data_IF_626207875705
#
_entry.id   IF_626207875705
#
_cell.length_a   1.000
_cell.length_b   1.000
_cell.length_c   1.000
_cell.angle_alpha   90.00
_cell.angle_beta   90.00
_cell.angle_gamma   90.00
#
_symmetry.space_group_name_H-M   'P 1'
#
loop_
_entity.id
_entity.type
_entity.pdbx_description
1 polymer ?
#
# COMPACT_ATOMS: atom_id res chain seq x y z
N UNK A 1 -35.38 -16.76 8.49
CA UNK A 1 -34.07 -17.42 6.97
C UNK A 1 -33.45 -15.91 7.11
N UNK A 2 -34.49 -14.79 7.22
CA UNK A 2 -33.87 -13.10 7.05
C UNK A 2 -32.77 -12.93 7.99
N UNK A 3 -32.54 -13.37 9.18
CA UNK A 3 -31.12 -13.00 9.65
C UNK A 3 -30.08 -13.61 9.82
N UNK A 4 -30.01 -14.81 8.89
CA UNK A 4 -28.46 -15.32 8.24
C UNK A 4 -28.29 -14.77 7.10
N UNK A 5 -29.16 -14.32 6.57
CA UNK A 5 -28.80 -13.27 5.14
C UNK A 5 -27.98 -12.00 5.09
N UNK A 6 -28.21 -11.23 6.69
CA UNK A 6 -28.00 -9.85 7.33
C UNK A 6 -26.18 -10.23 7.78
N UNK A 7 -25.99 -11.45 8.28
CA UNK A 7 -24.40 -11.91 8.38
C UNK A 7 -23.47 -11.61 7.36
N UNK A 8 -23.64 -12.00 6.14
CA UNK A 8 -22.54 -12.13 4.99
C UNK A 8 -22.55 -10.72 4.88
N UNK A 9 -23.73 -9.72 4.91
CA UNK A 9 -23.55 -8.53 4.51
C UNK A 9 -22.46 -7.89 5.75
N UNK A 10 -22.72 -7.88 7.04
CA UNK A 10 -22.20 -7.59 7.88
C UNK A 10 -20.58 -8.03 8.16
N UNK A 11 -20.33 -9.62 7.55
CA UNK A 11 -19.02 -9.83 7.66
C UNK A 11 -18.10 -8.99 6.53
N UNK A 12 -19.03 -8.99 5.71
CA UNK A 12 -18.37 -8.39 4.64
C UNK A 12 -18.09 -6.58 4.45
N UNK A 13 -18.60 -5.83 5.09
CA UNK A 13 -18.78 -4.61 5.88
C UNK A 13 -17.14 -4.55 6.99
N UNK A 14 -17.53 -5.81 7.49
CA UNK A 14 -16.30 -5.71 8.67
C UNK A 14 -14.84 -5.99 7.71
N UNK A 15 -14.47 -7.06 6.98
CA UNK A 15 -13.85 -7.25 6.05
C UNK A 15 -13.23 -6.01 4.91
N UNK A 16 -14.16 -5.11 5.10
CA UNK A 16 -14.28 -4.15 4.05
C UNK A 16 -13.05 -3.02 4.82
N UNK A 17 -13.59 -2.86 6.30
CA UNK A 17 -13.23 -2.02 6.85
C UNK A 17 -11.41 -2.59 6.86
N UNK A 18 -11.16 -3.42 7.49
CA UNK A 18 -10.02 -4.61 8.08
C UNK A 18 -9.34 -3.82 6.38
N UNK A 19 -9.73 -4.41 5.02
CA UNK A 19 -8.93 -3.97 4.18
C UNK A 19 -8.86 -2.50 4.13
N UNK A 20 -9.11 -1.50 4.22
CA UNK A 20 -8.95 0.11 3.82
C UNK A 20 -7.94 -0.06 5.47
N UNK A 21 -8.11 -0.14 7.02
CA UNK A 21 -6.90 -0.37 7.71
C UNK A 21 -5.84 -0.29 7.43
N UNK A 22 -5.61 -2.28 6.35
CA UNK A 22 -4.17 -2.94 6.33
C UNK A 22 -3.70 -1.68 4.86
N UNK A 23 -4.46 -0.89 4.04
CA UNK A 23 -3.73 -0.20 3.11
C UNK A 23 -3.29 1.03 3.37
N UNK A 24 -4.21 1.39 4.27
CA UNK A 24 -4.03 3.16 5.72
C UNK A 24 -2.27 2.49 6.06
N UNK A 25 -2.48 1.57 6.68
CA UNK A 25 -1.07 1.20 7.26
C UNK A 25 0.30 0.77 6.33
N UNK A 26 -0.17 -0.09 5.41
CA UNK A 26 0.61 -0.15 4.44
C UNK A 26 1.38 1.14 3.67
N UNK A 27 0.46 2.46 3.54
CA UNK A 27 0.57 3.59 3.00
C UNK A 27 1.26 4.32 3.87
N UNK A 28 1.11 4.28 5.00
CA UNK A 28 2.13 5.21 6.42
C UNK A 28 3.17 4.55 6.72
N UNK A 29 2.90 3.55 6.78
CA UNK A 29 4.71 2.92 7.51
C UNK A 29 6.02 3.12 6.95
N UNK A 30 6.79 2.90 7.77
CA UNK A 30 8.17 2.72 7.30
C UNK A 30 8.85 1.77 7.09
N UNK A 31 8.02 0.58 6.54
CA UNK A 31 8.65 -0.69 6.39
C UNK A 31 8.23 -1.34 4.87
N UNK A 32 8.00 -0.43 4.21
CA UNK A 32 8.39 -0.98 2.64
C UNK A 32 9.05 -2.15 2.42
N UNK A 33 10.67 -1.88 2.81
CA UNK A 33 12.03 -1.60 2.21
C UNK A 33 12.48 -1.98 4.00
N UNK A 34 13.28 -3.46 4.24
CA UNK A 34 14.20 -3.60 5.74
C UNK A 34 15.40 -4.24 5.00
N UNK A 35 16.33 -3.63 5.19
CA UNK A 35 17.77 -4.19 5.32
C UNK A 35 18.72 -4.26 6.13
N UNK A 36 19.78 -4.93 6.85
CA UNK A 36 20.77 -5.12 7.72
C UNK A 36 21.81 -5.00 6.71
N UNK A 37 22.64 -3.93 7.31
CA UNK A 37 23.95 -2.55 6.93
C UNK A 37 25.21 -4.11 7.32
N UNK A 38 26.17 -4.82 7.21
CA UNK A 38 27.32 -5.04 7.67
C UNK A 38 28.91 -4.94 6.80
N UNK A 39 29.57 -4.22 8.00
CA UNK A 39 30.73 -3.66 7.60
C UNK A 39 31.88 -4.90 8.56
N UNK A 40 33.32 -4.55 8.37
CA UNK A 40 34.28 -5.20 8.90
C UNK A 40 34.71 -4.32 10.05
N UNK A 41 34.20 -3.05 11.03
CA UNK A 41 34.57 -1.98 11.61
C UNK A 41 33.27 -2.41 12.20
N UNK A 42 32.25 -2.95 12.38
CA UNK A 42 31.22 -2.55 13.32
C UNK A 42 31.17 -3.26 14.82
N UNK A 43 30.35 -2.53 15.94
CA UNK A 43 30.00 -3.54 16.88
C UNK A 43 29.01 -4.25 16.75
N UNK A 44 28.04 -4.16 16.25
CA UNK A 44 26.66 -4.49 15.20
C UNK A 44 26.06 -4.52 14.34
N UNK A 45 25.27 -5.38 13.65
CA UNK A 45 24.89 -4.84 12.27
C UNK A 45 23.90 -3.65 12.25
N UNK A 46 23.86 -3.26 11.44
CA UNK A 46 23.35 -1.78 11.44
C UNK A 46 22.19 -1.79 10.78
N UNK A 47 20.70 -1.45 10.95
CA UNK A 47 19.72 -1.74 10.58
C UNK A 47 19.23 -0.60 9.68
N UNK A 48 18.53 -1.09 8.46
CA UNK A 48 17.86 -0.02 7.56
C UNK A 48 16.29 -0.29 7.51
N UNK A 49 15.57 0.48 7.56
CA UNK A 49 14.20 0.54 6.66
C UNK A 49 13.34 1.77 6.67
N UNK A 50 12.86 1.39 5.77
CA UNK A 50 11.68 2.52 5.12
C UNK A 50 10.60 2.34 4.44
N UNK A 51 10.02 3.43 4.36
CA UNK A 51 8.20 3.30 4.06
C UNK A 51 8.30 3.84 2.54
N UNK A 52 7.32 4.37 1.89
CA UNK A 52 7.32 5.52 1.03
C UNK A 52 7.44 6.58 1.51
N UNK A 53 7.74 6.96 2.42
CA UNK A 53 7.97 8.33 2.56
C UNK A 53 8.65 8.92 3.57
N UNK A 54 9.09 8.21 4.71
CA UNK A 54 10.65 8.29 5.54
C UNK A 54 10.86 7.00 5.84
N UNK A 55 11.93 7.30 6.55
CA UNK A 55 12.64 5.19 7.24
C UNK A 55 13.77 6.04 8.22
N UNK A 56 14.07 5.06 8.52
CA UNK A 56 14.77 4.97 10.04
C UNK A 56 16.29 4.27 9.36
N UNK A 57 17.52 4.75 10.07
CA UNK A 57 18.51 4.62 10.16
C UNK A 57 19.49 4.12 10.65
N UNK A 58 19.33 2.74 11.48
CA UNK A 58 20.37 2.68 12.58
C UNK A 58 22.01 2.19 12.06
N UNK A 59 22.87 3.62 12.66
CA UNK A 59 24.07 2.98 12.39
C UNK A 59 24.88 2.35 14.21
N UNK A 60 25.41 0.96 13.97
CA UNK A 60 26.00 0.71 15.11
C UNK A 60 27.46 0.48 14.87
N UNK A 61 28.13 1.73 14.42
CA UNK A 61 29.63 1.59 14.00
C UNK A 61 30.23 1.62 15.49
N UNK A 62 29.72 2.50 16.55
CA UNK A 62 30.62 2.92 17.79
C UNK A 62 29.83 2.53 18.74
N UNK A 63 29.84 2.35 20.23
CA UNK A 63 29.36 1.74 21.19
C UNK A 63 27.69 2.17 21.67
N UNK A 64 27.54 3.38 20.95
CA UNK A 64 26.23 4.06 21.12
C UNK A 64 25.87 4.32 19.28
N UNK A 65 24.69 3.44 19.58
CA UNK A 65 23.73 3.53 18.23
C UNK A 65 23.65 4.87 17.56
N UNK A 66 23.80 5.40 16.34
CA UNK A 66 23.76 6.48 16.07
C UNK A 66 21.91 6.31 15.18
N UNK A 67 21.00 6.91 15.59
CA UNK A 67 19.94 6.63 14.29
C UNK A 67 19.65 7.72 14.07
N UNK A 68 19.30 7.87 12.91
CA UNK A 68 18.93 8.91 11.95
C UNK A 68 17.52 8.96 10.88
N UNK A 69 16.53 9.73 10.88
CA UNK A 69 15.47 9.52 10.03
C UNK A 69 16.17 9.51 8.58
N UNK A 70 15.51 9.27 8.09
CA UNK A 70 15.47 9.36 6.50
C UNK A 70 14.31 9.69 5.80
N UNK A 71 14.46 10.44 4.44
CA UNK A 71 13.66 11.33 4.16
C UNK A 71 13.60 10.90 2.46
N UNK A 72 12.63 10.65 1.71
CA UNK A 72 11.94 10.12 0.65
C UNK A 72 12.45 11.74 0.08
N UNK A 73 13.36 11.70 -0.75
CA UNK A 73 13.60 13.23 -1.80
C UNK A 73 13.18 12.51 -3.30
N UNK A 74 12.80 13.25 -4.21
CA UNK A 74 12.24 13.53 -5.17
C UNK A 74 12.38 14.30 -6.16
N UNK A 75 13.10 14.29 -7.42
CA UNK A 75 13.24 15.18 -8.03
C UNK A 75 12.80 14.68 -9.38
N UNK A 76 11.60 15.92 -10.13
CA UNK A 76 10.75 15.43 -11.25
C UNK A 76 12.24 15.61 -12.70
N UNK A 77 13.38 16.48 -12.36
CA UNK A 77 13.66 17.13 -13.45
C UNK A 77 14.52 15.75 -13.76
N UNK A 78 15.07 15.43 -13.21
CA UNK A 78 16.58 14.08 -13.33
C UNK A 78 15.47 12.64 -13.24
N UNK A 79 13.67 12.86 -13.06
CA UNK A 79 13.23 11.53 -12.67
C UNK A 79 14.11 10.47 -11.94
N UNK A 80 14.10 10.99 -10.61
CA UNK A 80 14.73 10.15 -9.85
C UNK A 80 14.62 10.51 -8.10
N UNK A 81 14.77 9.41 -7.89
CA UNK A 81 14.40 9.97 -5.92
C UNK A 81 15.13 8.75 -5.13
N UNK A 82 15.48 9.11 -4.34
CA UNK A 82 16.49 8.66 -3.24
C UNK A 82 16.40 9.11 -1.81
N UNK A 83 16.98 7.73 -1.18
CA UNK A 83 16.18 8.56 0.90
C UNK A 83 18.14 9.62 1.04
N UNK A 84 17.21 10.30 1.58
CA UNK A 84 18.83 10.81 2.38
C UNK A 84 18.11 11.37 4.28
N UNK A 85 19.25 11.58 4.98
CA UNK A 85 19.54 11.44 5.87
C UNK A 85 20.09 13.04 6.44
N UNK A 86 19.84 13.43 5.35
CA UNK A 86 20.34 15.08 5.79
C UNK A 86 19.95 15.68 6.32
N UNK A 87 19.92 16.90 7.50
CA UNK A 87 18.77 17.57 7.64
C UNK A 87 18.25 19.16 7.25
N UNK A 88 19.00 19.10 6.18
CA UNK A 88 18.50 20.39 5.49
C UNK A 88 17.83 19.95 4.30
N UNK A 89 16.96 20.41 3.51
CA UNK A 89 15.91 20.00 2.59
C UNK A 89 16.48 20.33 1.35
N UNK A 90 17.80 21.79 1.55
CA UNK A 90 18.71 21.55 -0.28
C UNK A 90 19.56 20.67 -0.19
N UNK A 91 20.20 20.66 0.94
CA UNK A 91 21.47 19.35 0.60
C UNK A 91 20.67 17.76 0.06
N UNK A 92 19.63 17.47 0.57
CA UNK A 92 18.85 16.00 0.06
C UNK A 92 18.73 16.39 -1.22
N UNK A 93 18.21 17.91 -1.92
CA UNK A 93 17.97 17.34 -3.20
C UNK A 93 19.40 17.81 -4.28
N UNK A 94 20.50 17.97 -3.94
CA UNK A 94 22.32 18.45 -3.84
C UNK A 94 22.27 16.78 -3.93
N UNK A 95 22.00 15.54 -3.06
CA UNK A 95 22.06 14.41 -3.03
C UNK A 95 21.76 13.67 -3.88
N UNK A 96 20.14 13.62 -4.23
CA UNK A 96 19.40 13.10 -4.63
C UNK A 96 20.25 13.38 -6.96
N UNK A 97 20.10 14.53 -6.77
CA UNK A 97 20.67 15.13 -8.41
C UNK A 97 22.03 14.62 -8.47
N UNK A 98 23.25 14.69 -7.84
CA UNK A 98 24.36 13.36 -8.04
C UNK A 98 24.51 12.63 -8.14
N UNK A 99 23.65 11.91 -6.83
CA UNK A 99 23.28 10.35 -7.28
C UNK A 99 22.93 9.89 -8.59
N UNK A 100 21.31 10.88 -9.00
CA UNK A 100 21.18 10.38 -10.25
C UNK A 100 22.28 10.66 -11.14
N UNK A 101 23.29 11.92 -11.37
CA UNK A 101 24.01 12.51 -12.17
C UNK A 101 25.49 11.12 -11.88
N UNK A 102 25.55 9.82 -11.05
CA UNK A 102 26.47 8.80 -11.07
C UNK A 102 27.90 9.12 -10.12
N UNK A 103 27.55 10.57 -9.73
CA UNK A 103 28.34 11.12 -8.52
C UNK A 103 28.49 10.44 -7.04
N UNK A 104 29.44 10.08 -6.03
CA UNK A 104 29.28 10.14 -4.79
C UNK A 104 29.44 11.07 -3.97
N UNK A 105 27.91 11.06 -3.52
CA UNK A 105 27.75 12.26 -2.37
C UNK A 105 28.55 11.87 -1.24
N UNK A 106 28.90 12.94 0.13
CA UNK A 106 29.57 12.40 1.34
C UNK A 106 28.06 12.23 2.05
N UNK A 107 28.29 10.42 2.85
CA UNK A 107 27.11 9.73 2.80
C UNK A 107 27.07 10.50 4.42
N UNK A 108 27.21 11.13 4.92
CA UNK A 108 27.17 11.89 6.75
C UNK A 108 26.00 12.83 6.40
N UNK A 109 24.96 12.54 7.48
CA UNK A 109 24.14 13.28 7.82
C UNK A 109 23.98 14.09 8.39
N UNK A 110 24.79 14.98 7.72
CA UNK A 110 25.47 16.36 7.92
C UNK A 110 24.25 17.63 6.70
N UNK A 111 23.91 18.57 7.48
CA UNK A 111 23.58 19.52 6.81
C UNK A 111 23.95 20.32 5.31
N UNK A 112 24.87 19.40 4.90
CA UNK A 112 25.75 19.79 3.70
C UNK A 112 26.06 18.72 2.85
N UNK A 113 25.42 18.36 1.54
CA UNK A 113 26.19 17.45 0.48
C UNK A 113 27.49 17.78 -0.21
N UNK A 114 28.78 17.14 0.37
CA UNK A 114 29.89 17.15 -0.72
C UNK A 114 29.37 16.28 -1.64
N UNK A 115 30.33 16.70 -3.08
CA UNK A 115 30.36 15.94 -4.01
C UNK A 115 31.85 15.75 -5.04
N UNK A 116 31.99 14.50 -4.61
CA UNK A 116 33.48 14.06 -5.42
C UNK A 116 33.34 14.10 -7.02
N UNK A 117 33.81 14.94 -7.98
CA UNK A 117 33.56 15.26 -9.11
C UNK A 117 34.45 14.64 -9.65
N UNK A 118 35.69 13.75 -9.19
CA UNK A 118 36.57 12.99 -9.57
C UNK A 118 36.08 11.42 -10.44
N UNK A 119 35.92 10.43 -9.81
CA UNK A 119 35.54 9.66 -9.85
C UNK A 119 34.03 9.08 -10.81
N UNK A 120 33.05 9.48 -11.37
CA UNK A 120 31.65 9.71 -12.05
C UNK A 120 31.85 7.59 -11.94
N UNK A 121 30.84 7.45 -11.78
CA UNK A 121 30.15 5.96 -11.64
C UNK A 121 28.64 5.52 -12.57
N UNK A 122 28.77 5.80 -13.83
CA UNK A 122 27.78 6.22 -14.43
C UNK A 122 26.61 4.80 -14.85
N UNK A 123 27.32 3.71 -14.55
CA UNK A 123 26.96 2.18 -14.99
C UNK A 123 25.81 1.96 -14.24
N UNK A 124 25.67 2.56 -12.79
CA UNK A 124 24.40 2.44 -12.05
C UNK A 124 23.88 3.42 -10.86
N UNK A 125 22.87 4.40 -11.90
CA UNK A 125 22.78 5.62 -10.86
C UNK A 125 21.63 4.78 -9.70
N UNK A 126 21.89 4.82 -8.11
CA UNK A 126 21.43 4.28 -7.22
C UNK A 126 20.16 4.86 -6.68
N UNK A 127 19.23 5.04 -7.60
CA UNK A 127 18.16 6.41 -7.76
C UNK A 127 16.64 5.18 -8.04
N UNK A 128 15.73 4.98 -7.09
CA UNK A 128 14.33 5.13 -7.73
C UNK A 128 13.98 5.79 -9.03
N UNK A 129 13.06 5.70 -9.61
CA UNK A 129 12.87 6.78 -10.52
C UNK A 129 11.11 7.26 -10.28
N UNK A 130 11.71 8.51 -10.40
CA UNK A 130 10.38 9.49 -10.17
C UNK A 130 9.21 8.83 -10.39
N UNK A 131 8.94 8.94 -11.91
CA UNK A 131 8.05 8.37 -12.45
C UNK A 131 7.38 7.18 -11.85
N UNK A 132 7.90 6.23 -11.78
CA UNK A 132 7.14 4.68 -10.73
C UNK A 132 7.24 4.75 -9.14
N UNK A 133 8.02 5.72 -8.74
CA UNK A 133 7.71 6.43 -7.57
C UNK A 133 6.06 6.95 -7.03
N UNK A 134 5.96 7.93 -8.41
CA UNK A 134 4.64 8.58 -8.19
C UNK A 134 3.61 7.75 -8.71
N UNK A 135 3.31 6.40 -9.40
CA UNK A 135 2.81 5.70 -9.81
C UNK A 135 2.53 4.77 -8.95
N UNK A 136 3.26 4.50 -8.42
CA UNK A 136 3.15 3.37 -7.24
C UNK A 136 2.08 4.16 -6.41
N UNK A 137 2.83 5.43 -5.44
CA UNK A 137 1.63 6.20 -4.73
C UNK A 137 0.12 6.63 -4.99
N UNK A 138 -0.18 7.01 -6.33
CA UNK A 138 -0.86 7.65 -7.06
C UNK A 138 -1.90 5.79 -7.12
N UNK A 139 -1.52 4.62 -7.69
CA UNK A 139 -2.42 3.53 -7.47
C UNK A 139 -2.67 3.02 -6.48
N UNK A 140 -1.91 3.60 -5.16
CA UNK A 140 -2.26 2.92 -3.84
C UNK A 140 -3.36 3.98 -3.26
N UNK A 141 -3.14 4.95 -3.53
CA UNK A 141 -4.51 6.29 -3.39
C UNK A 141 -5.57 6.04 -3.68
N UNK A 142 -5.34 5.56 -5.08
CA UNK A 142 -6.68 5.09 -5.95
C UNK A 142 -7.18 3.48 -5.37
N UNK A 143 -6.64 2.80 -5.00
CA UNK A 143 -7.23 1.60 -4.14
C UNK A 143 -7.84 2.09 -2.67
N UNK A 144 -7.07 3.06 -2.29
CA UNK A 144 -7.93 3.24 -0.87
C UNK A 144 -8.97 4.06 -1.09
N UNK A 145 -8.81 5.12 -2.00
CA UNK A 145 -10.21 5.85 -2.63
C UNK A 145 -11.52 4.61 -2.74
N UNK A 146 -11.35 3.76 -3.85
CA UNK A 146 -12.17 2.23 -4.01
C UNK A 146 -12.70 1.35 -2.74
N UNK A 147 -11.63 1.32 -2.07
CA UNK A 147 -11.86 0.27 -0.88
C UNK A 147 -12.98 1.27 0.59
N UNK A 148 -12.41 2.67 0.55
CA UNK A 148 -13.15 3.53 1.29
C UNK A 148 -15.04 3.44 0.80
N UNK A 149 -14.76 3.36 -1.00
CA UNK A 149 -16.05 3.32 -1.82
C UNK A 149 -16.97 1.90 -0.84
N UNK A 150 -16.40 0.83 -1.14
CA UNK A 150 -16.64 -0.26 -0.97
C UNK A 150 -17.05 -0.89 0.34
N UNK A 151 -16.52 0.05 1.72
CA UNK A 151 -16.31 -0.24 2.90
C UNK A 151 -18.37 0.67 2.88
N UNK A 152 -18.49 1.94 1.99
CA UNK A 152 -19.08 2.61 2.12
C UNK A 152 -20.27 1.73 2.06
N UNK A 153 -20.37 1.21 0.83
CA UNK A 153 -21.56 0.84 -0.06
C UNK A 153 -22.31 -0.74 0.66
N UNK A 154 -20.90 -1.55 1.89
CA UNK A 154 -21.59 -2.26 2.41
C UNK A 154 -22.18 -2.11 3.90
N UNK A 155 -22.06 -1.00 4.21
CA UNK A 155 -23.04 -0.29 5.33
C UNK A 155 -24.30 -0.03 4.98
N UNK A 156 -24.23 0.78 3.29
CA UNK A 156 -25.76 1.26 3.33
C UNK A 156 -26.27 -0.19 2.85
N UNK A 157 -25.98 -1.29 2.64
CA UNK A 157 -26.24 -2.27 1.58
C UNK A 157 -27.13 -3.10 3.49
N UNK A 158 -26.20 -3.01 4.58
CA UNK A 158 -26.10 -3.13 5.77
C UNK A 158 -27.44 -2.98 6.30
N UNK A 159 -27.62 -1.74 6.50
CA UNK A 159 -28.78 -0.73 6.93
C UNK A 159 -29.84 -0.47 6.39
N UNK A 160 -29.80 -0.04 5.04
CA UNK A 160 -31.09 0.38 4.01
C UNK A 160 -30.70 -0.99 2.81
N UNK A 161 -31.98 -1.21 2.42
CA UNK A 161 -31.99 -2.01 0.83
C UNK A 161 -32.26 -0.94 -0.15
N UNK A 162 -31.21 -0.47 -0.41
CA UNK A 162 -31.40 0.50 -2.20
C UNK A 162 -31.82 -0.14 -3.09
N UNK A 163 -32.51 0.74 -3.51
CA UNK A 163 -33.44 0.28 -5.35
C UNK A 163 -32.88 -0.06 -6.09
N UNK A 164 -31.99 1.47 -6.32
CA UNK A 164 -30.75 1.51 -7.21
C UNK A 164 -29.54 0.66 -7.50
N UNK A 165 -29.00 0.15 -8.93
CA UNK A 165 -27.89 -0.72 -8.89
C UNK A 165 -26.82 -1.06 -8.62
N UNK A 166 -26.51 0.75 -8.47
CA UNK A 166 -24.98 1.33 -8.69
C UNK A 166 -24.86 1.04 -6.66
N UNK A 167 -26.51 1.66 -5.81
CA UNK A 167 -25.44 1.09 -4.50
C UNK A 167 -25.78 -0.09 -3.90
N UNK A 168 -26.63 -0.99 -4.14
CA UNK A 168 -26.92 -2.55 -4.18
C UNK A 168 -25.52 -3.27 -4.40
N UNK A 169 -26.04 -4.67 -4.73
CA UNK A 169 -24.95 -5.67 -4.47
C UNK A 169 -23.95 -5.32 -5.63
N UNK A 170 -24.47 -5.12 -7.05
CA UNK A 170 -23.64 -4.68 -7.90
C UNK A 170 -22.20 -3.64 -7.70
N UNK A 171 -22.59 -2.68 -7.01
CA UNK A 171 -21.68 -1.86 -7.11
C UNK A 171 -20.53 -2.58 -5.80
N UNK A 172 -21.33 -3.04 -4.96
CA UNK A 172 -20.36 -3.47 -3.50
C UNK A 172 -19.11 -4.72 -4.64
N UNK A 173 -19.60 -5.25 -5.51
CA UNK A 173 -19.08 -6.25 -6.15
C UNK A 173 -17.55 -5.99 -6.90
N UNK A 174 -18.37 -4.75 -7.71
CA UNK A 174 -17.32 -4.00 -9.01
C UNK A 174 -16.32 -3.07 -7.93
N UNK A 175 -16.63 -2.37 -6.72
CA UNK A 175 -15.81 -1.63 -6.00
C UNK A 175 -14.75 -2.55 -5.80
N UNK A 176 -15.20 -4.18 -4.72
CA UNK A 176 -14.37 -4.86 -4.11
C UNK A 176 -13.40 -5.34 -5.22
N UNK A 177 -13.84 -5.85 -6.67
CA UNK A 177 -12.88 -5.64 -7.56
C UNK A 177 -11.86 -5.45 -8.10
N UNK A 178 -12.59 -4.17 -8.15
CA UNK A 178 -11.56 -2.83 -8.57
C UNK A 178 -10.69 -2.99 -7.71
N UNK A 179 -11.19 -2.66 -6.40
CA UNK A 179 -9.84 -2.57 -5.35
C UNK A 179 -8.67 -3.89 -5.26
N UNK A 180 -9.43 -5.43 -5.58
CA UNK A 180 -7.89 -5.90 -5.57
C UNK A 180 -7.39 -6.21 -6.84
N UNK A 181 -8.00 -5.50 -7.80
CA UNK A 181 -7.00 -5.60 -9.20
C UNK A 181 -6.07 -4.25 -9.06
N UNK A 182 -6.45 -3.13 -8.03
CA UNK A 182 -5.79 -1.81 -7.92
C UNK A 182 -4.35 -2.48 -7.40
N UNK A 183 -4.81 -3.40 -5.85
CA UNK A 183 -3.69 -3.74 -5.45
C UNK A 183 -2.72 -4.93 -5.61
N UNK A 184 -3.42 -5.57 -6.51
CA UNK A 184 -2.21 -6.62 -7.57
C UNK A 184 -1.58 -6.12 -8.20
N UNK A 185 -1.92 -4.98 -8.93
CA UNK A 185 -1.47 -3.98 -9.72
C UNK A 185 0.12 -3.48 -9.41
N UNK A 186 -0.35 -3.06 -8.09
CA UNK A 186 0.50 -2.07 -6.58
C UNK A 186 1.92 -2.90 -6.79
N UNK A 187 1.20 -4.28 -6.26
CA UNK A 187 2.06 -5.07 -5.46
C UNK A 187 2.86 -5.49 -6.52
N UNK A 188 2.59 -5.99 -7.75
CA UNK A 188 3.43 -6.52 -8.54
C UNK A 188 4.47 -5.53 -9.38
N UNK A 189 3.96 -4.08 -9.52
CA UNK A 189 4.73 -3.35 -10.72
C UNK A 189 5.89 -2.58 -9.21
N UNK A 190 5.63 -3.23 -7.96
CA UNK A 190 6.92 -3.24 -6.93
C UNK A 190 7.68 -4.34 -6.44
N UNK A 191 6.92 -5.17 -6.47
CA UNK A 191 7.96 -6.75 -6.63
C UNK A 191 8.70 -6.67 -8.15
N UNK A 192 7.82 -6.33 -9.20
CA UNK A 192 8.83 -6.18 -10.35
C UNK A 192 9.95 -5.22 -10.38
N UNK A 193 9.35 -4.08 -10.12
CA UNK A 193 10.73 -3.03 -10.11
C UNK A 193 12.02 -3.26 -8.70
N UNK A 194 11.71 -3.98 -7.69
CA UNK A 194 12.72 -4.76 -6.85
C UNK A 194 13.31 -5.65 -7.11
N UNK A 195 13.17 -6.71 -8.33
CA UNK A 195 13.93 -7.94 -8.84
C UNK A 195 14.77 -7.17 -9.86
N UNK A 196 14.05 -6.04 -10.55
CA UNK A 196 14.98 -5.85 -11.97
C UNK A 196 16.11 -4.69 -11.88
N UNK A 197 15.05 -3.51 -11.47
CA UNK A 197 15.74 -2.49 -11.02
C UNK A 197 17.79 -2.32 -10.68
N UNK A 198 17.75 -3.14 -9.51
CA UNK A 198 18.82 -3.50 -8.96
C UNK A 198 18.36 -2.79 -7.50
N UNK A 199 17.49 -2.39 -7.62
CA UNK A 199 17.06 -1.93 -5.87
C UNK A 199 17.58 -2.45 -4.31
N UNK A 200 16.93 -3.58 -4.87
CA UNK A 200 17.38 -4.49 -3.62
C UNK A 200 19.12 -4.56 -3.33
N UNK A 201 19.88 -4.12 -4.58
CA UNK A 201 21.54 -3.92 -3.74
C UNK A 201 21.81 -2.46 -3.58
N UNK A 202 21.15 -1.35 -4.22
CA UNK A 202 21.64 -0.06 -3.87
C UNK A 202 20.87 0.39 -2.76
N UNK A 203 19.67 -0.04 -2.76
CA UNK A 203 18.69 0.64 -1.47
C UNK A 203 18.24 1.80 -1.69
N UNK A 204 18.33 2.68 -2.61
CA UNK A 204 18.43 3.83 -2.82
C UNK A 204 18.82 5.37 -1.80
N UNK A 205 20.22 4.05 -1.27
CA UNK A 205 20.64 5.22 -0.12
C UNK A 205 22.28 4.98 -0.52
N UNK A 206 22.64 6.43 -0.33
CA UNK A 206 24.20 6.71 -0.29
C UNK A 206 25.29 5.75 0.23
N UNK A 207 25.08 5.54 1.52
CA UNK A 207 25.77 4.58 2.47
C UNK A 207 26.20 3.30 1.48
N UNK A 208 25.05 2.50 1.30
CA UNK A 208 24.75 1.12 0.49
C UNK A 208 25.41 1.53 -0.74
N UNK A 209 24.71 2.37 -1.54
CA UNK A 209 25.27 2.53 -2.98
C UNK A 209 26.99 2.75 -3.30
N UNK A 210 27.67 3.11 -2.21
CA UNK A 210 29.02 3.75 -2.37
C UNK A 210 29.74 2.05 -1.91
N UNK A 211 29.07 1.29 -1.36
CA UNK A 211 29.64 0.00 -0.84
C UNK A 211 30.54 0.22 0.53
N UNK A 212 30.30 1.22 1.38
CA UNK A 212 30.42 1.71 2.87
C UNK A 212 30.00 0.23 3.53
N UNK A 213 28.87 -0.13 3.18
CA UNK A 213 28.29 -1.64 3.80
C UNK A 213 27.64 -2.60 2.90
N UNK A 214 27.86 -4.15 3.45
CA UNK A 214 27.04 -4.71 2.47
C UNK A 214 25.52 -4.83 3.20
N UNK A 215 24.94 -4.79 2.09
CA UNK A 215 22.94 -5.38 2.40
C UNK A 215 22.74 -6.54 2.26
N UNK A 216 21.84 -6.88 3.39
CA UNK A 216 21.04 -8.14 3.68
C UNK A 216 19.42 -7.43 3.31
N UNK A 217 19.30 -7.08 2.03
CA UNK A 217 18.15 -6.96 1.54
C UNK A 217 16.59 -7.33 1.86
N UNK A 218 15.63 -6.74 2.23
CA UNK A 218 14.42 -7.89 2.22
C UNK A 218 13.19 -6.82 2.41
N UNK A 219 11.96 -7.49 2.00
CA UNK A 219 10.65 -6.53 1.81
C UNK A 219 10.01 -6.88 3.01
N UNK A 220 9.85 -5.57 3.66
CA UNK A 220 9.22 -5.47 4.95
C UNK A 220 7.40 -5.27 5.37
N UNK A 221 7.00 -5.53 6.41
CA UNK A 221 5.48 -5.58 6.63
C UNK A 221 4.68 -5.39 5.56
N UNK A 222 5.16 -4.10 5.44
CA UNK A 222 4.05 -3.05 4.76
C UNK A 222 3.91 -3.45 2.91
N UNK A 223 4.73 -3.71 2.69
CA UNK A 223 4.33 -4.75 1.11
C UNK A 223 3.65 -6.11 1.78
N UNK A 224 3.91 -6.49 2.62
CA UNK A 224 3.23 -8.05 2.26
C UNK A 224 1.52 -7.41 3.18
N UNK A 225 1.06 -6.65 3.68
CA UNK A 225 -0.13 -6.27 3.37
C UNK A 225 -0.90 -6.14 2.65
N UNK A 226 -0.50 -5.67 1.85
CA UNK A 226 -0.69 -5.94 0.78
C UNK A 226 -1.60 -6.94 0.32
N UNK A 227 -1.09 -7.88 0.00
CA UNK A 227 -1.78 -9.29 0.19
C UNK A 227 -2.81 -9.54 1.14
N UNK A 228 -2.84 -9.44 2.66
CA UNK A 228 -3.55 -9.21 3.24
C UNK A 228 -4.67 -8.38 2.76
N UNK A 229 -4.38 -7.39 2.27
CA UNK A 229 -6.13 -6.59 2.20
C UNK A 229 -6.53 -6.98 0.58
N UNK A 230 -5.78 -8.07 -0.28
CA UNK A 230 -6.61 -8.18 -1.70
C UNK A 230 -7.45 -9.55 -0.84
N UNK A 231 -6.50 -10.29 -0.29
CA UNK A 231 -7.57 -11.65 0.23
C UNK A 231 -8.83 -10.88 1.10
N UNK A 232 -9.10 -9.85 1.39
CA UNK A 232 -9.70 -9.20 2.07
C UNK A 232 -10.63 -8.93 0.90
N UNK A 233 -10.82 -7.78 0.18
CA UNK A 233 -11.00 -7.46 -0.96
C UNK A 233 -12.25 -8.97 -1.99
N UNK A 234 -11.28 -9.76 -2.25
CA UNK A 234 -11.61 -11.05 -2.56
C UNK A 234 -12.36 -11.88 -1.68
N UNK A 235 -11.97 -12.12 -0.48
CA UNK A 235 -13.12 -12.41 0.54
C UNK A 235 -14.34 -12.05 0.54
N UNK A 236 -14.45 -10.53 0.43
CA UNK A 236 -15.64 -9.48 0.07
C UNK A 236 -16.66 -10.17 -0.90
N UNK A 237 -15.48 -10.53 -2.41
CA UNK A 237 -16.70 -10.86 -3.47
C UNK A 237 -17.14 -12.24 -3.38
N UNK A 238 -16.43 -13.29 -2.82
CA UNK A 238 -16.93 -14.24 -2.62
C UNK A 238 -18.07 -14.47 -1.64
N UNK A 239 -18.20 -13.52 -0.65
CA UNK A 239 -19.13 -13.39 0.53
C UNK A 239 -20.51 -12.66 -0.36
N UNK A 240 -20.40 -11.61 -1.10
CA UNK A 240 -21.30 -11.42 -1.92
C UNK A 240 -22.03 -12.06 -2.96
N UNK A 241 -20.93 -13.03 -3.80
CA UNK A 241 -21.59 -14.31 -4.67
C UNK A 241 -22.00 -15.24 -4.13
N UNK A 242 -21.74 -15.22 -3.32
CA UNK A 242 -22.37 -16.55 -1.97
C UNK A 242 -23.54 -16.20 -1.74
N UNK A 243 -24.39 -15.25 -1.51
CA UNK A 243 -25.33 -14.52 -0.95
C UNK A 243 -26.53 -14.57 -2.10
N UNK A 244 -25.70 -13.78 -3.28
CA UNK A 244 -26.74 -14.27 -4.58
C UNK A 244 -27.27 -15.35 -4.83
N UNK A 245 -25.94 -16.52 -4.65
CA UNK A 245 -26.19 -17.96 -5.40
C UNK A 245 -27.34 -18.33 -4.25
N UNK A 246 -27.36 -17.82 -2.74
CA UNK A 246 -28.40 -18.58 -2.18
C UNK A 246 -29.77 -17.82 -2.06
N UNK A 247 -30.05 -16.59 -2.66
CA UNK A 247 -30.82 -16.09 -3.03
C UNK A 247 -31.34 -16.34 -3.90
N UNK A 248 -31.00 -16.76 -5.17
CA UNK A 248 -31.51 -17.87 -6.11
C UNK A 248 -32.27 -18.91 -6.44
N UNK A 249 -31.45 -19.87 -5.32
CA UNK A 249 -32.16 -21.07 -5.00
C UNK A 249 -33.12 -21.15 -4.15
N UNK A 250 -33.17 -19.79 -3.46
CA UNK A 250 -34.29 -19.80 -1.93
C UNK A 250 -36.09 -19.85 -3.21
N UNK A 251 -36.77 -20.99 -3.34
CA UNK A 251 -37.94 -20.19 -3.65
C UNK A 251 -38.92 -19.45 -3.32
N UNK A 252 -38.99 -18.33 -4.51
CA UNK A 252 -40.16 -17.38 -4.49
C UNK A 252 -41.54 -17.63 -2.94
N UNK A 253 -41.32 -16.51 -1.98
CA UNK A 253 -41.99 -16.75 -1.49
C UNK A 253 -43.55 -17.33 -1.69
N UNK A 254 -44.36 -17.75 -1.07
CA UNK A 254 -45.57 -18.20 -1.62
C UNK A 254 -46.60 -17.15 -1.45
N UNK A 255 -46.72 -16.14 -2.72
CA UNK A 255 -47.33 -15.15 -3.40
C UNK A 255 -48.71 -15.97 -3.00
N UNK A 256 -49.27 -15.48 -1.26
CA UNK A 256 -50.72 -15.61 -1.18
C UNK A 256 -51.29 -14.68 -2.11
N UNK A 257 -51.78 -15.06 -3.10
CA UNK A 257 -53.10 -14.99 -3.85
C UNK A 257 -54.68 -14.62 -2.80
N UNK A 258 -54.20 -13.31 -2.13
CA UNK A 258 -55.77 -12.89 -1.62
C UNK A 258 -56.61 -13.14 -2.67
N UNK A 259 -57.24 -14.08 -2.82
CA UNK A 259 -58.33 -13.90 -3.67
C UNK A 259 -59.12 -13.00 -2.96
N UNK A 260 -60.04 -11.80 -4.17
CA UNK A 260 -60.83 -10.98 -3.64
C UNK A 260 -62.09 -11.92 -3.46
N UNK A 261 -62.27 -12.36 -2.26
CA UNK A 261 -63.42 -12.76 -1.57
C UNK A 261 -63.75 -11.33 -1.36
N UNK A 262 -64.94 -11.07 -2.65
CA UNK A 262 -65.62 -10.16 -2.53
C UNK A 262 -66.52 -10.16 -1.09
N UNK A 263 -66.37 -10.70 0.15
CA UNK A 263 -67.54 -10.62 0.80
C UNK A 263 -67.39 -9.14 1.16
N UNK A 264 -68.51 -7.99 0.68
CA UNK A 264 -69.38 -7.15 0.83
C UNK A 264 -69.96 -7.51 2.23
N UNK A 265 -69.26 -7.40 3.46
CA UNK A 265 -70.29 -7.39 4.48
C UNK A 265 -69.02 -6.38 5.49
N UNK A 266 -68.91 -5.00 5.38
CA UNK A 266 -68.68 -4.26 6.85
C UNK A 266 -69.87 -4.58 7.57
N UNK A 267 -69.87 -4.71 8.55
CA UNK A 267 -70.67 -4.65 9.78
C UNK A 267 -70.25 -4.09 10.96
N UNK A 268 -69.91 -2.69 10.94
CA UNK A 268 -69.65 -1.70 12.11
C UNK A 268 -71.02 -2.03 13.10
N UNK A 269 -70.63 -2.50 14.48
CA UNK A 269 -71.10 -2.43 15.50
C UNK A 269 -69.77 -2.64 16.74
#
# INVERSE_FOLDING_TARGET
MAVTRRGYIFSAFLSSVLCVLLIVVALSSDSWVVSVATTSVQVSDSELRYGLFRGELILRNLATPNINTLYMTCLSDVNACALSCKTDADARIVEVQALAAGYRPSPACLSITDVDDSDPQPDNAPVISYAFYVSVITILCAQLFVAVTAAGLAILNATKNPTEPIFGLPGCLWTNVASACLGCIVMLMFGIYWLTSGLNEHLALAYIAQGTYEAGPGLGYSYWLLIVSILCAVGNIVLIQVRAYLLERDPPPPMIKVENHSDGTIFLY
#
